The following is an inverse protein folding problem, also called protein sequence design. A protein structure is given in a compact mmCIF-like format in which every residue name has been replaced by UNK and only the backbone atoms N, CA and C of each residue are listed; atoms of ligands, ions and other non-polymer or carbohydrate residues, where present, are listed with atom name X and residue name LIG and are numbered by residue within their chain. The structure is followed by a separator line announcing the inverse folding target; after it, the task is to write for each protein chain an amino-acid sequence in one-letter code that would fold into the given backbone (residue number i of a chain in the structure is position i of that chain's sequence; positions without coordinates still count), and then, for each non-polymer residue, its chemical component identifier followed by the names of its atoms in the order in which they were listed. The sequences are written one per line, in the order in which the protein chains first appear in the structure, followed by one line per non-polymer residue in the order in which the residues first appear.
data_IF_766793968075
#
_entry.id   IF_766793968075
#
_cell.length_a   1.000
_cell.length_b   1.000
_cell.length_c   1.000
_cell.angle_alpha   90.00
_cell.angle_beta   90.00
_cell.angle_gamma   90.00
#
_symmetry.space_group_name_H-M   'P 1'
#
loop_
_entity.id
_entity.type
_entity.pdbx_description
1 polymer ?
#
# COMPACT_ATOMS: atom_id res chain seq x y z
N UNK A 1 13.15 -28.86 4.86
CA UNK A 1 13.62 -28.30 3.80
C UNK A 1 13.64 -26.96 4.24
N UNK A 2 14.47 -25.86 3.22
CA UNK A 2 15.28 -24.57 3.85
C UNK A 2 13.71 -23.82 3.89
N UNK A 3 14.08 -22.58 4.98
CA UNK A 3 13.32 -21.50 5.16
C UNK A 3 13.07 -20.67 4.08
N UNK A 4 14.42 -20.50 3.25
CA UNK A 4 14.36 -19.33 2.02
C UNK A 4 13.76 -20.40 0.94
N UNK A 5 13.20 -21.48 0.48
CA UNK A 5 12.54 -21.63 -0.70
C UNK A 5 10.87 -21.38 -0.36
N UNK A 6 10.63 -20.93 0.80
CA UNK A 6 9.01 -20.44 0.98
C UNK A 6 8.76 -18.95 0.41
N UNK A 7 9.99 -17.99 0.28
CA UNK A 7 9.92 -16.54 -0.57
C UNK A 7 9.12 -16.83 -1.54
N UNK A 8 8.57 -15.77 -2.17
CA UNK A 8 8.05 -15.57 -3.78
C UNK A 8 9.31 -15.32 -4.74
N UNK A 9 9.68 -15.33 -5.67
CA UNK A 9 10.34 -14.71 -6.58
C UNK A 9 10.57 -13.49 -7.07
N UNK A 10 11.11 -12.60 -6.85
CA UNK A 10 11.21 -11.38 -7.38
C UNK A 10 10.56 -11.02 -7.98
N UNK A 11 10.32 -11.59 -9.53
CA UNK A 11 9.29 -11.39 -10.53
C UNK A 11 7.97 -11.49 -10.03
N UNK A 12 7.32 -11.59 -8.93
CA UNK A 12 5.99 -11.76 -8.13
C UNK A 12 5.58 -10.96 -7.57
N UNK A 13 7.14 -10.65 -6.53
CA UNK A 13 7.21 -9.31 -5.56
C UNK A 13 6.70 -7.79 -6.51
N UNK A 14 7.78 -7.94 -7.58
CA UNK A 14 7.61 -6.43 -8.40
C UNK A 14 5.79 -5.93 -8.35
N UNK A 15 5.25 -6.77 -8.73
CA UNK A 15 3.59 -6.40 -9.32
C UNK A 15 3.10 -5.76 -8.02
N UNK A 16 3.30 -6.72 -7.14
CA UNK A 16 2.30 -6.49 -6.25
C UNK A 16 2.72 -5.30 -5.48
N UNK A 17 4.30 -5.22 -5.44
CA UNK A 17 4.97 -3.89 -4.56
C UNK A 17 4.26 -2.24 -5.65
N UNK A 18 4.30 -2.98 -7.10
CA UNK A 18 3.78 -1.79 -7.97
C UNK A 18 2.33 -1.11 -7.81
N UNK A 19 1.53 -2.22 -7.31
CA UNK A 19 0.57 -1.92 -7.26
C UNK A 19 0.32 -1.45 -5.32
N UNK A 20 0.80 -2.26 -4.89
CA UNK A 20 1.00 -0.64 -3.27
C UNK A 20 1.60 0.18 -3.50
N UNK A 21 2.49 0.48 -4.06
CA UNK A 21 2.40 2.08 -4.68
C UNK A 21 1.60 2.76 -5.20
N UNK A 22 0.98 2.26 -6.49
CA UNK A 22 -0.01 2.79 -6.69
C UNK A 22 -1.37 3.23 -5.74
N UNK A 23 -1.45 2.20 -4.66
CA UNK A 23 -2.70 2.89 -3.85
C UNK A 23 -2.17 3.83 -3.14
N UNK A 24 -0.72 3.30 -2.61
CA UNK A 24 -0.56 4.43 -1.58
C UNK A 24 -0.06 5.76 -1.73
N UNK A 25 0.56 5.97 -2.84
CA UNK A 25 0.83 7.11 -3.15
C UNK A 25 -0.52 7.84 -3.78
N UNK A 26 -1.04 7.36 -4.74
CA UNK A 26 -2.49 7.22 -4.95
C UNK A 26 -3.49 8.42 -3.65
N UNK A 27 -3.75 7.68 -2.90
CA UNK A 27 -4.30 8.23 -1.69
C UNK A 27 -3.41 9.27 -1.46
N UNK A 28 -2.28 9.11 -0.83
CA UNK A 28 -1.14 10.27 -0.66
C UNK A 28 -1.43 11.24 -1.22
N UNK A 29 -1.57 11.44 -2.68
CA UNK A 29 -1.58 12.73 -3.77
C UNK A 29 -2.96 13.06 -3.71
N UNK A 30 -4.52 12.49 -3.40
CA UNK A 30 -5.24 12.78 -3.22
C UNK A 30 -5.53 13.31 -2.26
N UNK A 31 -5.26 13.23 -0.88
CA UNK A 31 -5.38 13.48 0.55
C UNK A 31 -4.40 15.23 0.05
N UNK A 32 -3.04 14.93 -0.76
CA UNK A 32 -2.42 16.19 -0.39
C UNK A 32 -3.15 17.39 -1.46
N UNK A 33 -3.70 17.22 -2.29
CA UNK A 33 -4.57 17.82 -3.67
C UNK A 33 -5.52 18.51 -2.76
N UNK A 34 -6.33 17.58 -1.98
CA UNK A 34 -7.32 18.67 -1.08
C UNK A 34 -6.64 19.57 -0.01
N UNK A 35 -5.50 19.42 0.27
CA UNK A 35 -5.11 20.28 1.29
C UNK A 35 -4.33 21.47 0.76
N UNK A 36 -4.08 21.33 -0.78
CA UNK A 36 -3.21 22.32 -1.73
C UNK A 36 -3.95 23.81 -1.32
N UNK A 37 -5.11 23.76 -1.32
CA UNK A 37 -5.69 25.43 -1.61
C UNK A 37 -5.45 25.95 0.13
N UNK A 38 -5.41 25.67 0.61
CA UNK A 38 -5.36 25.76 2.52
C UNK A 38 -3.74 26.29 2.34
N UNK A 39 -2.85 25.43 2.46
CA UNK A 39 -1.51 25.29 2.35
C UNK A 39 -1.09 26.70 1.61
N UNK A 40 -1.52 26.79 0.18
CA UNK A 40 -1.11 27.98 -0.39
C UNK A 40 -1.61 28.92 0.12
N UNK A 41 -2.38 29.93 0.53
CA UNK A 41 -3.02 30.92 1.47
C UNK A 41 -1.97 30.62 3.05
N UNK A 42 -1.34 29.85 3.88
CA UNK A 42 -1.37 29.68 4.54
C UNK A 42 0.53 29.33 5.14
N UNK A 43 1.15 28.91 3.84
CA UNK A 43 2.33 28.40 3.70
C UNK A 43 3.24 28.52 2.14
N UNK A 44 4.77 29.08 3.31
CA UNK A 44 5.50 29.03 1.62
C UNK A 44 5.95 28.00 1.22
N UNK A 45 6.25 28.69 -0.06
CA UNK A 45 6.53 26.99 -0.96
C UNK A 45 7.37 26.19 -0.69
N UNK A 46 8.43 26.62 0.02
CA UNK A 46 9.65 25.30 0.73
C UNK A 46 9.17 24.67 1.84
N UNK A 47 7.69 25.40 2.24
CA UNK A 47 7.20 24.41 3.62
C UNK A 47 6.14 23.20 3.01
N UNK A 48 5.84 23.69 1.83
CA UNK A 48 4.97 22.58 1.12
C UNK A 48 5.94 21.64 0.24
N UNK A 49 7.09 22.07 -0.26
CA UNK A 49 7.69 21.02 -1.05
C UNK A 49 8.31 20.21 0.10
N UNK A 50 8.61 20.73 1.20
CA UNK A 50 8.76 19.88 2.72
C UNK A 50 8.07 18.81 2.86
N UNK A 51 6.70 19.63 3.35
CA UNK A 51 5.67 18.63 3.51
C UNK A 51 5.50 17.32 2.58
N UNK A 52 5.61 17.85 1.26
CA UNK A 52 5.47 16.60 0.43
C UNK A 52 6.75 15.92 0.38
N UNK A 53 7.42 16.13 0.67
CA UNK A 53 9.07 15.13 0.55
C UNK A 53 9.16 14.17 1.65
N UNK A 54 8.33 14.52 2.97
CA UNK A 54 8.17 13.92 4.17
C UNK A 54 7.14 12.74 3.75
N UNK A 55 6.08 13.37 3.29
CA UNK A 55 4.94 12.16 2.71
C UNK A 55 5.38 11.43 1.51
N UNK A 56 6.36 11.52 0.72
CA UNK A 56 6.54 10.62 -0.39
C UNK A 56 7.58 9.57 0.99
N UNK A 57 8.78 9.92 1.66
CA UNK A 57 9.09 8.92 2.18
C UNK A 57 8.89 8.11 2.97
N UNK A 58 7.47 8.42 3.77
CA UNK A 58 6.59 8.02 4.51
C UNK A 58 6.08 7.34 3.77
N UNK A 59 5.26 7.27 2.55
CA UNK A 59 4.87 6.33 1.87
C UNK A 59 5.88 5.48 1.25
N UNK A 60 6.77 5.44 0.81
CA UNK A 60 7.78 4.47 0.16
C UNK A 60 7.86 3.83 1.65
N UNK A 61 8.53 4.21 2.38
CA UNK A 61 8.15 2.98 4.07
C UNK A 61 6.81 2.29 4.16
N UNK A 62 6.10 2.62 4.03
CA UNK A 62 4.86 1.85 4.17
C UNK A 62 4.04 0.89 3.17
N UNK A 63 5.15 1.67 1.52
CA UNK A 63 5.02 0.26 1.07
C UNK A 63 6.01 -0.68 0.93
N UNK A 64 6.88 -0.28 1.52
CA UNK A 64 7.66 -1.79 2.00
C UNK A 64 7.78 -2.50 2.72
N UNK A 65 6.98 -1.96 3.81
CA UNK A 65 6.13 -2.51 5.13
C UNK A 65 5.31 -3.34 4.76
N UNK A 66 3.80 -3.16 4.05
CA UNK A 66 2.96 -3.69 3.46
C UNK A 66 3.07 -4.44 2.34
N UNK A 67 4.20 -4.49 1.85
CA UNK A 67 4.44 -5.65 0.75
C UNK A 67 5.13 -6.70 1.60
N UNK A 68 5.99 -6.45 2.11
CA UNK A 68 7.04 -7.01 3.38
C UNK A 68 5.99 -8.03 4.15
N UNK A 69 4.46 -7.34 4.74
CA UNK A 69 3.93 -8.10 5.23
C UNK A 69 2.75 -8.83 4.43
N UNK A 70 2.53 -8.77 2.92
CA UNK A 70 2.03 -9.57 2.15
C UNK A 70 3.09 -10.47 2.19
N UNK A 71 4.20 -10.58 1.73
CA UNK A 71 5.00 -11.81 1.20
C UNK A 71 4.99 -12.36 2.71
N UNK A 72 5.49 -11.93 3.84
CA UNK A 72 5.18 -12.78 5.31
C UNK A 72 4.39 -13.68 5.08
N UNK A 73 3.01 -13.11 4.68
CA UNK A 73 1.77 -13.86 5.04
C UNK A 73 1.26 -15.04 3.31
N UNK A 74 2.24 -14.83 2.57
CA UNK A 74 2.31 -15.41 1.34
C UNK A 74 3.36 -16.66 1.59
N UNK A 75 4.46 -16.16 2.83
CA UNK A 75 5.64 -17.22 3.41
C UNK A 75 4.65 -18.01 3.85
N UNK A 76 4.14 -17.85 5.00
CA UNK A 76 3.40 -18.51 6.17
C UNK A 76 2.40 -19.42 5.68
N UNK A 77 1.93 -19.57 4.49
CA UNK A 77 0.66 -20.35 4.09
C UNK A 77 1.35 -21.46 3.68
N UNK A 78 0.86 -22.60 4.23
CA UNK A 78 1.36 -24.42 4.39
C UNK A 78 1.09 -24.83 2.69
N UNK A 79 0.74 -23.82 1.41
CA UNK A 79 0.50 -24.61 0.24
C UNK A 79 1.47 -24.20 -0.78
N UNK A 80 2.75 -24.68 -0.63
CA UNK A 80 3.90 -24.61 -1.64
C UNK A 80 4.26 -24.66 -2.40
N UNK A 81 3.65 -25.33 -3.23
CA UNK A 81 3.63 -26.01 -4.64
C UNK A 81 2.31 -24.84 -5.29
N UNK A 82 1.73 -24.33 -5.25
CA UNK A 82 0.47 -23.42 -5.75
C UNK A 82 1.18 -22.59 -5.51
N UNK A 83 2.23 -21.75 -4.39
CA UNK A 83 2.41 -20.02 -4.66
C UNK A 83 2.75 -19.80 -5.87
N UNK A 84 3.71 -20.23 -6.32
CA UNK A 84 4.58 -19.50 -7.79
C UNK A 84 3.29 -19.14 -8.92
N UNK A 85 2.54 -19.94 -8.75
CA UNK A 85 1.83 -19.29 -9.77
C UNK A 85 0.27 -18.32 -9.23
N UNK A 86 -0.12 -17.92 -7.59
CA UNK A 86 -0.90 -17.51 -7.05
C UNK A 86 -0.51 -16.28 -6.76
N UNK A 87 0.95 -15.93 -6.47
CA UNK A 87 1.50 -15.11 -5.45
C UNK A 87 0.46 -13.40 -5.72
N UNK A 88 0.85 -13.79 -7.17
CA UNK A 88 0.35 -12.31 -7.57
C UNK A 88 -0.64 -11.98 -7.52
N UNK A 89 -1.72 -12.46 -7.98
CA UNK A 89 -3.25 -12.45 -7.50
C UNK A 89 -3.71 -12.44 -6.43
N UNK A 90 -2.93 -13.33 -5.41
CA UNK A 90 -3.00 -12.85 -3.70
C UNK A 90 -2.62 -12.35 -3.20
N UNK A 91 -1.20 -11.52 -3.51
CA UNK A 91 -1.22 -10.24 -3.14
C UNK A 91 -1.91 -9.52 -3.37
N UNK A 92 -2.45 -8.96 -4.80
CA UNK A 92 -3.01 -7.90 -5.68
C UNK A 92 -4.05 -7.66 -5.02
N UNK A 93 -4.59 -9.35 -4.41
CA UNK A 93 -6.32 -9.12 -3.95
C UNK A 93 -6.11 -8.57 -2.10
N UNK A 94 -5.04 -8.76 -1.51
CA UNK A 94 -4.97 -8.65 -0.35
C UNK A 94 -4.31 -6.96 -0.48
N UNK A 95 -3.60 -6.79 -1.17
CA UNK A 95 -3.43 -5.15 -1.59
C UNK A 95 -4.55 -4.16 -1.63
N UNK A 96 -5.07 -4.99 -2.09
CA UNK A 96 -6.45 -4.10 -2.69
C UNK A 96 -7.80 -3.99 -1.87
N UNK A 97 -8.05 -5.27 -1.12
CA UNK A 97 -8.86 -5.31 0.01
C UNK A 97 -8.45 -4.66 1.27
N UNK A 98 -7.21 -4.85 1.48
CA UNK A 98 -6.34 -4.76 2.87
C UNK A 98 -6.57 -3.19 2.84
N UNK A 99 -5.53 -2.34 1.74
CA UNK A 99 -4.95 -1.10 2.02
C UNK A 99 -6.56 -0.23 1.59
N UNK A 100 -7.76 -0.81 0.93
CA UNK A 100 -8.90 -0.46 0.84
C UNK A 100 -9.85 -0.36 1.96
N UNK A 101 -9.68 -1.05 2.76
CA UNK A 101 -10.21 -1.13 3.86
C UNK A 101 -9.62 -0.06 5.22
N UNK A 102 -8.19 0.03 5.35
CA UNK A 102 -7.13 1.06 5.45
C UNK A 102 -7.75 2.25 5.18
N UNK A 103 -8.12 2.78 3.66
CA UNK A 103 -8.75 3.95 3.20
C UNK A 103 -10.03 4.07 3.81
N UNK A 104 -10.74 3.65 4.02
CA UNK A 104 -11.70 3.26 4.54
C UNK A 104 -11.59 3.66 5.94
N UNK A 105 -11.00 3.09 7.05
CA UNK A 105 -10.59 3.55 8.12
C UNK A 105 -10.45 5.09 8.22
N UNK A 106 -9.33 5.12 7.45
CA UNK A 106 -8.68 6.74 7.69
C UNK A 106 -10.18 7.71 7.24
N UNK A 107 -10.84 7.60 6.25
CA UNK A 107 -12.11 8.41 6.21
C UNK A 107 -13.05 8.10 7.12
N UNK A 108 -13.62 6.93 7.60
CA UNK A 108 -14.45 7.03 8.88
C UNK A 108 -13.76 7.38 10.24
N UNK A 109 -12.20 8.17 10.51
CA UNK A 109 -11.78 9.18 11.30
C UNK A 109 -11.62 10.04 11.47
N UNK A 110 -11.77 10.46 10.14
CA UNK A 110 -12.22 11.39 9.39
C UNK A 110 -13.01 12.23 9.62
N UNK A 111 -13.92 11.92 9.41
CA UNK A 111 -15.76 12.04 9.27
C UNK A 111 -16.61 11.89 10.93
N UNK A 112 -15.95 11.23 11.53
CA UNK A 112 -16.08 11.11 13.33
C UNK A 112 -16.04 12.51 13.92
N UNK A 113 -17.47 13.43 13.71
CA UNK A 113 -17.40 14.82 14.39
C UNK A 113 -16.97 14.69 15.83
N UNK A 114 -16.42 15.89 15.90
CA UNK A 114 -15.39 16.23 17.01
C UNK A 114 -15.49 15.58 18.49
N UNK A 115 -14.21 14.50 18.32
CA UNK A 115 -14.27 13.38 19.96
C UNK A 115 -14.67 12.30 19.87
N UNK A 116 -15.03 11.69 19.41
CA UNK A 116 -15.71 10.47 19.33
C UNK A 116 -14.88 9.23 18.73
N UNK A 117 -14.11 8.71 18.79
CA UNK A 117 -13.25 7.85 18.49
C UNK A 117 -14.30 6.71 17.65
N UNK A 118 -14.42 6.05 16.45
CA UNK A 118 -15.48 5.45 15.90
C UNK A 118 -15.56 3.79 16.68
N UNK A 119 -15.08 3.54 18.02
CA UNK A 119 -14.71 1.97 18.60
C UNK A 119 -15.78 1.20 17.93
N UNK A 120 -16.97 1.18 17.55
CA UNK A 120 -17.81 0.21 16.79
C UNK A 120 -16.73 -0.48 15.11
N UNK A 121 -16.51 0.33 14.48
CA UNK A 121 -15.28 -0.12 13.03
C UNK A 121 -14.34 -0.73 13.87
N UNK A 122 -13.77 -0.06 14.84
CA UNK A 122 -12.42 -0.74 15.08
C UNK A 122 -12.58 -1.86 15.66
N UNK A 123 -13.98 -2.01 16.50
CA UNK A 123 -13.84 -3.48 17.32
C UNK A 123 -14.16 -4.59 16.63
N UNK A 124 -14.57 -4.16 15.22
CA UNK A 124 -14.86 -5.24 14.17
C UNK A 124 -13.17 -5.60 13.48
N UNK A 125 -12.30 -4.79 13.06
CA UNK A 125 -11.58 -4.71 12.36
C UNK A 125 -10.20 -5.99 12.16
N UNK A 126 -10.71 -7.03 13.28
CA UNK A 126 -9.62 -7.84 13.44
C UNK A 126 -10.35 -9.01 12.69
N UNK A 127 -12.28 -8.95 12.34
CA UNK A 127 -12.60 -10.24 12.07
C UNK A 127 -13.02 -9.67 10.25
N UNK A 128 -13.12 -8.10 10.58
CA UNK A 128 -12.59 -7.52 8.92
C UNK A 128 -10.98 -7.90 8.33
N UNK A 129 -10.67 -8.22 8.96
CA UNK A 129 -8.60 -8.18 8.25
C UNK A 129 -8.57 -10.04 8.19
N UNK A 130 -9.34 -10.32 9.19
CA UNK A 130 -9.97 -11.95 8.65
C UNK A 130 -10.04 -12.33 7.52
N UNK A 131 -11.39 -11.56 7.16
CA UNK A 131 -12.11 -11.81 6.12
C UNK A 131 -11.75 -11.67 5.07
N UNK A 132 -10.88 -10.48 4.95
CA UNK A 132 -9.76 -9.98 3.85
C UNK A 132 -9.12 -11.33 3.45
N UNK A 133 -8.36 -11.66 4.39
CA UNK A 133 -6.87 -12.50 4.74
C UNK A 133 -7.65 -14.28 3.28
N UNK A 134 -8.72 -14.57 3.99
CA UNK A 134 -9.45 -15.28 3.55
C UNK A 134 -10.16 -15.18 2.14
N UNK A 135 -10.65 -14.32 1.87
CA UNK A 135 -10.99 -13.81 0.60
C UNK A 135 -9.96 -13.51 -0.30
N UNK A 136 -8.82 -12.90 0.09
CA UNK A 136 -7.62 -12.55 -1.29
C UNK A 136 -6.93 -14.18 -1.28
N UNK A 137 -7.29 -15.12 -0.14
CA UNK A 137 -6.62 -16.56 -0.25
C UNK A 137 -7.63 -17.26 -1.47
N UNK A 138 -8.84 -17.10 -1.37
CA UNK A 138 -10.07 -17.72 -1.89
C UNK A 138 -10.43 -17.12 -3.39
N UNK A 139 -10.66 -15.47 -3.56
CA UNK A 139 -11.12 -15.44 -4.82
C UNK A 139 -10.10 -15.59 -6.05
N UNK A 140 -8.27 -15.83 -5.79
CA UNK A 140 -7.84 -16.19 -6.85
C UNK A 140 -8.12 -17.09 -7.44
N UNK A 141 -8.85 -18.44 -6.84
CA UNK A 141 -8.90 -19.33 -7.32
C UNK A 141 -9.70 -19.70 -8.08
N UNK A 142 -10.33 -18.04 -8.76
CA UNK A 142 -11.59 -18.04 -9.76
C UNK A 142 -10.59 -17.79 -10.92
N UNK A 143 -10.74 -17.81 -11.87
CA UNK A 143 -9.83 -18.15 -13.27
C UNK A 143 -9.78 -16.40 -13.36
N UNK A 144 -11.11 -15.91 -13.96
CA UNK A 144 -11.26 -14.89 -14.55
C UNK A 144 -10.22 -13.63 -13.63
N UNK A 145 -11.03 -13.95 -11.80
CA UNK A 145 -10.23 -12.75 -11.03
C UNK A 145 -8.91 -12.79 -10.97
N UNK A 146 -8.24 -13.74 -10.99
CA UNK A 146 -7.20 -14.09 -10.88
C UNK A 146 -6.09 -13.33 -12.45
N UNK A 147 -6.86 -13.63 -13.64
CA UNK A 147 -6.39 -13.14 -14.44
C UNK A 147 -6.28 -11.59 -14.81
N UNK A 148 -7.73 -10.87 -14.27
CA UNK A 148 -7.88 -9.47 -13.89
C UNK A 148 -6.58 -8.77 -12.76
N UNK A 149 -6.64 -9.71 -11.79
CA UNK A 149 -5.65 -8.75 -10.62
C UNK A 149 -4.25 -9.21 -11.41
N UNK A 150 -3.56 -10.27 -11.74
CA UNK A 150 -2.73 -10.18 -12.44
C UNK A 150 -2.38 -8.88 -13.52
N UNK A 151 -3.22 -8.82 -14.45
CA UNK A 151 -3.45 -7.86 -15.48
C UNK A 151 -3.02 -6.13 -14.57
N UNK A 152 -3.79 -6.66 -13.66
CA UNK A 152 -4.15 -5.07 -12.64
C UNK A 152 -2.43 -4.82 -12.45
N UNK A 153 -2.05 -5.70 -11.87
CA UNK A 153 -0.79 -5.57 -11.03
C UNK A 153 0.49 -5.60 -12.14
N UNK A 154 0.48 -5.88 -13.16
CA UNK A 154 1.53 -5.87 -13.97
C UNK A 154 1.20 -4.35 -14.81
N UNK A 155 0.36 -3.75 -15.13
CA UNK A 155 -0.06 -2.00 -15.51
C UNK A 155 1.10 -1.26 -14.76
N UNK A 156 0.27 -1.58 -13.16
CA UNK A 156 0.86 -0.70 -12.38
C UNK A 156 2.37 -0.40 -12.24
N UNK A 157 3.29 -1.17 -12.51
CA UNK A 157 4.28 -1.39 -12.82
C UNK A 157 5.02 -0.02 -13.31
N UNK A 158 4.30 0.47 -14.36
CA UNK A 158 4.51 2.14 -14.93
C UNK A 158 4.44 2.74 -13.85
N UNK A 159 4.26 2.87 -12.85
CA UNK A 159 4.27 3.92 -11.53
C UNK A 159 5.20 3.90 -10.55
N UNK A 160 6.07 2.70 -10.85
CA UNK A 160 7.26 2.86 -10.18
C UNK A 160 8.65 3.06 -10.82
N UNK A 161 8.60 3.37 -12.05
CA UNK A 161 9.43 4.47 -12.66
C UNK A 161 8.77 6.22 -12.04
N UNK A 162 7.72 6.17 -12.10
CA UNK A 162 7.51 7.77 -11.36
C UNK A 162 7.97 7.76 -10.47
N UNK A 163 6.87 7.12 -9.18
CA UNK A 163 7.14 7.22 -7.47
C UNK A 163 8.84 7.02 -7.46
N UNK A 164 9.57 6.34 -7.53
CA UNK A 164 10.81 6.15 -6.95
C UNK A 164 11.72 7.50 -7.12
N UNK A 165 11.71 7.68 -8.02
CA UNK A 165 12.67 8.94 -8.67
C UNK A 165 11.76 10.16 -7.82
N UNK A 166 10.78 10.19 -7.49
CA UNK A 166 10.03 11.20 -6.32
C UNK A 166 10.56 11.13 -4.98
N UNK A 167 10.35 9.51 -4.60
CA UNK A 167 10.83 9.76 -3.25
C UNK A 167 11.91 10.01 -2.98
N UNK A 168 12.90 9.48 -3.82
CA UNK A 168 14.70 9.51 -3.82
C UNK A 168 14.91 10.97 -3.87
N UNK A 169 14.10 11.78 -4.70
CA UNK A 169 14.21 13.24 -4.07
C UNK A 169 13.71 13.61 -2.83
N UNK A 170 12.93 13.40 -2.43
CA UNK A 170 12.16 13.44 -1.19
C UNK A 170 13.17 13.26 0.11
N UNK A 171 13.77 12.02 0.31
CA UNK A 171 14.77 11.76 0.60
C UNK A 171 15.93 12.32 1.14
N UNK A 172 16.36 13.35 -0.13
CA UNK A 172 17.26 14.09 -0.50
C UNK A 172 16.97 15.50 0.16
N UNK A 173 15.53 15.96 -0.04
CA UNK A 173 14.89 17.26 0.78
C UNK A 173 15.31 16.95 1.99
N UNK A 174 14.36 15.93 2.69
CA UNK A 174 14.32 15.47 4.04
C UNK A 174 15.94 15.74 4.48
N UNK A 175 16.68 15.33 4.07
CA UNK A 175 17.88 15.02 4.60
C UNK A 175 18.35 16.32 4.62
N UNK A 176 18.66 17.32 3.44
CA UNK A 176 19.28 18.64 3.34
C UNK A 176 18.29 19.69 5.03
N UNK A 177 16.91 19.08 4.95
CA UNK A 177 16.39 20.08 5.73
C UNK A 177 16.53 19.80 7.28
N UNK A 178 16.72 18.67 7.72
CA UNK A 178 17.56 18.20 8.66
C UNK A 178 19.15 18.40 9.45
N UNK A 179 20.07 18.39 8.46
CA UNK A 179 20.97 18.63 8.77
C UNK A 179 21.90 19.82 8.46
N UNK A 180 21.12 20.60 7.64
CA UNK A 180 21.79 21.91 7.61
C UNK A 180 20.64 23.31 8.09
#
# INVERSE_FOLDING_TARGET
MSFWKRFPAYRQIVPVFALTVMLIYGWTMYRMLNKLPSWLLYLRPYEIISNFSYALVFNFLECVLVTGLIVLAGALLPFHREKDEYFIAFGSALGLLGLGYLIYLTWQVGASKANLFPWGVFAWSPFILAAILLAAFFIPRIKTIKVLLEAFADRTVIFLYLFLPFSALGLVILLVNNLF
#
